data_IF_208553722663
#
_entry.id   IF_208553722663
#
_cell.length_a   1.000
_cell.length_b   1.000
_cell.length_c   1.000
_cell.angle_alpha   90.00
_cell.angle_beta   90.00
_cell.angle_gamma   90.00
#
_symmetry.space_group_name_H-M   'P 1'
#
loop_
_entity.id
_entity.type
_entity.pdbx_description
1 polymer ?
#
# COMPACT_ATOMS: atom_id res chain seq x y z
N UNK A 1 -37.48 -0.89 18.04
CA UNK A 1 -36.24 -1.50 17.69
C UNK A 1 -35.68 -0.43 16.74
N UNK A 2 -34.66 0.37 17.70
CA UNK A 2 -33.64 1.37 17.34
C UNK A 2 -32.87 0.90 15.99
N UNK A 3 -33.46 1.50 14.51
CA UNK A 3 -32.98 1.09 13.37
C UNK A 3 -31.37 2.44 13.44
N UNK A 4 -30.29 2.39 13.88
CA UNK A 4 -29.39 2.80 13.71
C UNK A 4 -29.10 2.99 12.58
N UNK A 5 -29.24 4.87 11.40
CA UNK A 5 -29.19 4.91 10.37
C UNK A 5 -27.62 4.38 10.01
N UNK A 6 -27.50 3.56 8.88
CA UNK A 6 -26.11 3.48 8.40
C UNK A 6 -25.32 4.52 8.89
N UNK A 7 -24.20 4.57 9.43
CA UNK A 7 -22.87 5.57 9.64
C UNK A 7 -21.89 5.23 8.30
N UNK A 8 -21.80 6.43 7.69
CA UNK A 8 -20.62 6.24 6.35
C UNK A 8 -19.68 6.86 7.47
N UNK A 9 -18.40 6.67 7.83
CA UNK A 9 -17.26 7.63 8.14
C UNK A 9 -15.52 7.08 7.18
N UNK A 10 -15.21 8.01 7.36
CA UNK A 10 -13.50 7.90 6.51
C UNK A 10 -12.32 7.85 7.99
N UNK A 11 -11.73 6.60 7.92
CA UNK A 11 -10.94 6.62 9.16
C UNK A 11 -9.38 6.59 8.45
N UNK A 12 -8.04 6.48 9.04
CA UNK A 12 -7.24 5.99 8.63
C UNK A 12 -6.82 7.80 8.34
N UNK A 13 -6.07 8.60 7.32
CA UNK A 13 -5.45 9.55 7.16
C UNK A 13 -6.23 10.68 7.07
N UNK A 14 -7.34 10.19 6.32
CA UNK A 14 -8.89 11.05 6.13
C UNK A 14 -7.92 12.03 5.21
N UNK A 15 -7.23 11.85 4.31
CA UNK A 15 -6.60 12.90 3.16
C UNK A 15 -7.64 13.33 2.08
N UNK A 16 -8.97 12.18 1.76
CA UNK A 16 -9.57 12.37 0.90
C UNK A 16 -11.24 12.99 1.50
N UNK A 17 -12.18 12.76 0.63
CA UNK A 17 -13.59 13.07 1.04
C UNK A 17 -14.56 12.24 0.92
N UNK A 18 -15.60 12.05 1.85
CA UNK A 18 -16.92 10.83 1.15
C UNK A 18 -18.02 12.42 0.77
N UNK A 19 -18.47 12.11 -0.30
CA UNK A 19 -19.38 12.72 -0.90
C UNK A 19 -20.63 12.34 -1.26
N UNK A 20 -22.07 13.11 -0.82
CA UNK A 20 -23.00 12.22 -1.35
C UNK A 20 -23.64 12.58 -2.34
N UNK A 21 -24.15 12.09 -3.22
CA UNK A 21 -24.69 12.34 -4.90
C UNK A 21 -25.66 11.92 -4.82
N UNK A 22 -27.09 12.01 -5.37
CA UNK A 22 -28.31 11.44 -5.25
C UNK A 22 -28.26 10.30 -4.60
N UNK A 23 -28.29 10.35 -3.13
CA UNK A 23 -28.24 9.64 -2.32
C UNK A 23 -27.36 8.31 -1.81
N UNK A 24 -26.05 8.51 -3.01
CA UNK A 24 -24.99 7.50 -2.91
C UNK A 24 -23.74 7.99 -2.60
N UNK A 25 -23.13 7.10 -1.99
CA UNK A 25 -22.08 7.78 -1.10
C UNK A 25 -20.52 7.54 -1.98
N UNK A 26 -19.96 8.59 -2.21
CA UNK A 26 -18.89 8.49 -3.28
C UNK A 26 -17.31 9.01 -2.27
N UNK A 27 -16.55 8.10 -2.50
CA UNK A 27 -14.87 8.39 -2.02
C UNK A 27 -14.28 9.15 -2.97
N UNK A 28 -14.04 10.94 -2.24
CA UNK A 28 -13.31 11.72 -3.80
C UNK A 28 -11.80 11.96 -3.07
N UNK A 29 -11.11 11.63 -4.12
CA UNK A 29 -9.55 11.00 -3.34
C UNK A 29 -8.99 12.75 -3.20
N UNK A 30 -7.61 13.07 -2.49
CA UNK A 30 -7.25 14.16 -2.88
C UNK A 30 -6.65 14.77 -3.54
N UNK A 31 -6.39 15.98 -4.43
CA UNK A 31 -5.78 16.36 -5.49
C UNK A 31 -4.35 16.01 -5.43
N UNK A 32 -4.34 15.34 -6.32
CA UNK A 32 -2.91 15.10 -6.91
C UNK A 32 -1.90 15.88 -6.24
N UNK A 33 -0.69 15.67 -5.43
CA UNK A 33 0.36 16.46 -5.17
C UNK A 33 0.85 17.11 -6.52
N UNK A 34 1.04 18.42 -6.34
CA UNK A 34 2.05 19.17 -7.51
C UNK A 34 3.35 18.39 -7.56
N UNK A 35 4.04 18.57 -9.01
CA UNK A 35 5.36 18.07 -8.84
C UNK A 35 6.10 18.81 -8.26
N UNK A 36 5.98 20.00 -7.90
CA UNK A 36 7.07 20.92 -7.24
C UNK A 36 6.91 20.47 -5.73
N UNK A 37 6.08 19.85 -5.41
CA UNK A 37 6.18 19.06 -3.75
C UNK A 37 6.82 18.02 -3.38
N UNK A 38 7.69 17.77 -4.43
CA UNK A 38 8.61 16.37 -4.37
C UNK A 38 9.72 16.65 -4.79
N UNK A 39 10.89 16.36 -4.33
CA UNK A 39 12.37 16.38 -4.95
C UNK A 39 12.77 15.47 -5.33
N UNK A 40 12.83 14.80 -6.39
CA UNK A 40 13.61 13.93 -7.09
C UNK A 40 15.63 14.37 -7.13
N UNK A 41 16.28 12.94 -6.84
CA UNK A 41 17.54 13.01 -6.73
C UNK A 41 18.13 12.00 -7.53
N UNK A 42 18.82 12.92 -8.19
CA UNK A 42 19.39 12.49 -9.74
C UNK A 42 20.62 11.67 -8.79
N UNK A 43 21.09 11.54 -8.06
CA UNK A 43 22.20 10.18 -7.14
C UNK A 43 21.09 9.15 -6.52
N UNK A 44 19.98 8.74 -6.84
CA UNK A 44 19.24 8.31 -6.94
C UNK A 44 19.23 6.62 -7.49
N UNK A 45 20.48 5.50 -7.17
CA UNK A 45 20.11 4.49 -7.45
C UNK A 45 19.51 3.46 -8.36
N UNK A 46 18.05 3.91 -8.37
CA UNK A 46 16.87 3.43 -9.37
C UNK A 46 16.60 4.00 -10.67
N UNK A 47 16.10 3.43 -11.75
CA UNK A 47 15.44 4.02 -12.85
C UNK A 47 14.87 5.14 -12.50
N UNK A 48 13.42 4.66 -11.61
CA UNK A 48 12.99 5.85 -11.46
C UNK A 48 13.29 6.76 -10.00
N UNK A 49 13.56 8.09 -10.50
CA UNK A 49 14.37 8.38 -9.28
C UNK A 49 13.67 8.61 -8.04
N UNK A 50 14.22 8.46 -7.41
CA UNK A 50 13.85 8.29 -5.35
C UNK A 50 13.52 9.68 -4.92
N UNK A 51 12.49 10.04 -4.35
CA UNK A 51 12.43 11.39 -4.08
C UNK A 51 12.99 11.11 -2.79
N UNK A 52 13.43 12.97 -2.39
CA UNK A 52 13.69 12.95 -0.80
C UNK A 52 13.14 12.83 -0.30
N UNK A 53 13.48 12.48 1.20
CA UNK A 53 12.91 12.82 2.89
C UNK A 53 12.49 13.85 3.07
N UNK A 54 11.55 14.93 2.98
CA UNK A 54 11.40 16.18 3.50
C UNK A 54 10.09 16.43 4.37
N UNK A 55 10.31 16.97 5.74
CA UNK A 55 9.14 17.37 6.51
C UNK A 55 8.52 15.57 6.74
N UNK A 56 7.07 15.86 6.89
CA UNK A 56 5.77 15.17 6.84
C UNK A 56 6.00 14.03 5.82
N UNK A 57 6.42 14.50 4.49
CA UNK A 57 5.97 13.60 3.73
C UNK A 57 6.50 12.23 3.54
N UNK A 58 5.46 11.51 3.30
CA UNK A 58 5.64 9.95 3.15
C UNK A 58 5.04 9.40 1.77
N UNK A 59 5.98 8.18 1.33
CA UNK A 59 5.14 7.46 0.17
C UNK A 59 3.84 7.29 -0.61
N UNK A 60 3.17 6.82 0.54
CA UNK A 60 1.29 6.98 0.59
C UNK A 60 1.00 6.85 1.50
N UNK A 61 -0.15 7.32 1.34
CA UNK A 61 -1.58 7.45 2.73
C UNK A 61 -2.10 6.48 2.41
N UNK A 62 -3.01 6.44 3.07
CA UNK A 62 -4.17 5.33 3.40
C UNK A 62 -5.75 6.34 4.25
N UNK A 63 -7.07 5.67 3.25
CA UNK A 63 -8.16 6.00 3.56
C UNK A 63 -8.62 4.88 3.61
N UNK A 64 -10.06 4.96 4.48
CA UNK A 64 -10.56 3.43 4.66
C UNK A 64 -12.08 4.41 5.25
N UNK A 65 -13.19 3.86 3.90
CA UNK A 65 -14.08 4.39 3.77
C UNK A 65 -14.68 3.36 5.02
N UNK A 66 -15.85 2.91 5.85
CA UNK A 66 -16.32 2.60 6.28
C UNK A 66 -17.82 2.66 6.42
N UNK A 67 -18.29 1.84 6.31
CA UNK A 67 -20.14 1.80 6.30
C UNK A 67 -20.45 0.78 7.95
N UNK A 68 -20.76 1.54 8.48
CA UNK A 68 -21.73 0.47 9.72
C UNK A 68 -23.27 0.45 9.50
N UNK A 69 -23.74 -0.75 9.44
CA UNK A 69 -25.28 -0.87 9.59
C UNK A 69 -26.14 -2.36 9.75
N UNK A 70 -27.14 -2.02 10.87
CA UNK A 70 -27.59 -3.26 11.03
C UNK A 70 -27.07 -4.32 11.93
N UNK A 71 -25.83 -3.87 12.44
CA UNK A 71 -25.22 -4.95 13.72
C UNK A 71 -23.91 -5.56 12.27
N UNK A 72 -23.20 -5.09 11.21
CA UNK A 72 -22.75 -5.58 10.78
C UNK A 72 -21.76 -4.03 10.18
N UNK A 73 -20.52 -4.17 9.60
CA UNK A 73 -19.41 -3.01 9.24
C UNK A 73 -19.03 -3.67 7.98
N UNK A 74 -18.48 -3.05 7.10
CA UNK A 74 -17.67 -3.05 5.62
C UNK A 74 -17.15 -2.15 5.35
N UNK A 75 -15.94 -2.48 5.08
CA UNK A 75 -15.08 -0.92 4.91
C UNK A 75 -14.37 -1.10 2.99
N UNK A 76 -13.78 -0.08 2.93
CA UNK A 76 -12.66 -0.20 1.24
C UNK A 76 -11.83 0.52 1.82
N UNK A 77 -10.57 0.39 1.16
CA UNK A 77 -9.36 0.92 1.75
C UNK A 77 -8.97 1.69 0.04
N UNK A 78 -8.33 2.66 0.10
CA UNK A 78 -8.22 3.48 -0.65
C UNK A 78 -6.83 4.67 -0.44
N UNK A 79 -5.89 3.92 -1.28
CA UNK A 79 -4.07 3.99 -1.25
C UNK A 79 -4.32 5.34 -2.30
N UNK A 80 -3.48 6.28 -1.68
CA UNK A 80 -2.78 7.76 -2.34
C UNK A 80 -1.36 7.89 -2.07
N UNK A 81 -0.74 8.04 -3.67
CA UNK A 81 0.79 7.67 -3.61
C UNK A 81 0.94 9.03 -4.10
N UNK A 82 1.83 9.57 -3.22
CA UNK A 82 2.45 10.94 -3.28
C UNK A 82 3.76 11.41 -3.94
N UNK A 83 3.94 10.26 -4.14
CA UNK A 83 4.93 10.26 -5.38
C UNK A 83 5.27 8.51 -6.17
N UNK A 84 5.68 8.48 -6.75
CA UNK A 84 6.55 7.10 -7.75
C UNK A 84 6.92 6.50 -6.91
N UNK A 85 6.61 4.95 -6.61
CA UNK A 85 7.16 3.64 -6.60
C UNK A 85 8.56 4.12 -7.37
N UNK A 86 9.56 3.66 -6.73
CA UNK A 86 11.32 3.27 -7.23
C UNK A 86 11.23 1.89 -7.23
N UNK A 87 10.38 1.28 -6.56
CA UNK A 87 10.70 -0.79 -6.26
C UNK A 87 9.39 -1.00 -6.93
N UNK A 88 9.52 -2.02 -6.95
CA UNK A 88 8.23 -3.50 -6.91
C UNK A 88 8.35 -4.33 -6.59
N UNK A 89 7.05 -5.04 -6.40
CA UNK A 89 7.21 -6.47 -5.34
C UNK A 89 7.55 -7.62 -6.20
N UNK A 90 8.45 -8.31 -6.53
CA UNK A 90 7.85 -9.83 -6.58
C UNK A 90 7.16 -10.90 -5.75
N UNK A 91 6.42 -11.67 -6.03
CA UNK A 91 5.67 -12.43 -5.52
C UNK A 91 6.26 -14.12 -5.72
N UNK A 92 6.25 -14.40 -5.11
CA UNK A 92 6.75 -16.05 -4.76
C UNK A 92 6.13 -16.90 -3.85
N UNK A 93 6.41 -18.41 -4.08
CA UNK A 93 5.92 -19.52 -2.76
C UNK A 93 6.86 -20.39 -2.56
N UNK A 94 7.20 -20.28 -1.10
CA UNK A 94 8.30 -20.86 -0.28
C UNK A 94 7.46 -21.84 0.75
N UNK A 95 7.27 -23.17 0.51
CA UNK A 95 6.75 -23.71 1.35
C UNK A 95 5.05 -23.70 1.58
N UNK A 96 4.87 -23.83 0.28
CA UNK A 96 3.09 -23.27 0.15
C UNK A 96 3.04 -21.73 0.85
N UNK A 97 3.56 -21.25 1.26
CA UNK A 97 3.59 -19.46 1.75
C UNK A 97 4.05 -18.25 0.65
N UNK A 98 3.05 -17.20 1.00
CA UNK A 98 2.87 -16.51 0.18
C UNK A 98 4.24 -15.37 0.30
N UNK A 99 5.69 -15.39 -0.60
CA UNK A 99 7.08 -14.82 -0.55
C UNK A 99 6.70 -13.07 -0.91
N UNK A 100 6.80 -12.31 -0.44
CA UNK A 100 7.40 -11.15 -1.02
C UNK A 100 9.00 -10.72 -0.79
N UNK A 101 9.53 -10.12 -2.25
CA UNK A 101 10.45 -9.33 -2.65
C UNK A 101 10.85 -8.21 -3.08
N UNK A 102 11.13 -7.24 -2.17
CA UNK A 102 11.10 -6.00 -2.85
C UNK A 102 12.53 -6.11 -4.11
N UNK A 103 12.00 -5.55 -5.19
CA UNK A 103 13.16 -4.93 -5.86
C UNK A 103 12.84 -3.92 -6.56
N UNK A 104 13.99 -3.70 -7.28
CA UNK A 104 14.66 -2.47 -8.20
C UNK A 104 15.12 -2.93 -9.59
N UNK A 105 14.75 -1.91 -10.62
CA UNK A 105 16.09 -1.71 -11.69
C UNK A 105 16.75 -0.69 -11.24
N UNK A 106 18.40 -0.89 -10.89
CA UNK A 106 19.09 0.27 -11.36
C UNK A 106 20.00 0.80 -12.32
N UNK A 107 20.43 1.90 -11.99
CA UNK A 107 21.07 2.73 -13.10
C UNK A 107 21.49 1.72 -14.48
N UNK A 108 21.53 0.54 -14.73
CA UNK A 108 22.42 -0.17 -15.46
C UNK A 108 21.09 -0.80 -16.13
N UNK A 109 19.94 -0.61 -15.75
CA UNK A 109 18.88 -1.39 -16.43
C UNK A 109 19.14 -3.04 -15.53
N UNK A 110 19.27 -3.37 -14.59
CA UNK A 110 19.51 -4.63 -14.09
C UNK A 110 18.64 -4.48 -12.74
N UNK A 111 17.84 -5.75 -12.71
CA UNK A 111 17.08 -5.80 -11.88
C UNK A 111 17.53 -7.00 -10.41
N UNK A 112 17.46 -5.97 -9.56
CA UNK A 112 17.94 -6.71 -8.31
C UNK A 112 16.91 -6.43 -7.34
N UNK A 113 17.23 -7.48 -5.96
CA UNK A 113 16.57 -7.61 -4.79
C UNK A 113 17.07 -7.06 -3.76
N UNK A 114 16.49 -6.12 -2.41
CA UNK A 114 17.10 -5.43 -1.30
C UNK A 114 17.03 -6.64 -0.85
N UNK A 115 18.19 -6.64 0.47
CA UNK A 115 18.55 -7.54 1.53
C UNK A 115 17.39 -7.21 2.49
N UNK A 116 16.56 -8.49 2.81
CA UNK A 116 15.74 -8.60 3.54
C UNK A 116 15.90 -7.53 5.13
N UNK A 117 17.23 -7.65 5.49
CA UNK A 117 17.67 -7.10 6.76
C UNK A 117 17.22 -5.59 6.57
N UNK A 118 17.38 -5.23 5.31
CA UNK A 118 17.11 -3.68 4.93
C UNK A 118 15.92 -2.99 4.86
N UNK A 119 14.58 -3.78 4.50
CA UNK A 119 13.27 -3.90 4.27
C UNK A 119 12.72 -3.23 5.43
N UNK A 120 11.97 -2.47 5.85
CA UNK A 120 10.35 -2.32 6.21
C UNK A 120 9.46 -2.38 5.92
N UNK A 121 8.47 -3.50 6.72
CA UNK A 121 6.95 -4.06 6.17
C UNK A 121 5.89 -3.14 6.54
N UNK A 122 5.47 -2.83 6.46
CA UNK A 122 3.82 -2.12 7.04
C UNK A 122 2.98 -2.27 5.95
N UNK A 123 1.57 -3.58 6.65
CA UNK A 123 0.55 -3.56 6.07
C UNK A 123 -0.36 -2.73 6.58
N UNK A 124 -0.64 -1.56 5.08
CA UNK A 124 -1.65 -0.62 5.46
C UNK A 124 -3.36 -0.96 5.11
N UNK A 125 -3.88 -2.01 4.84
CA UNK A 125 -5.14 -2.42 4.82
C UNK A 125 -4.76 -3.72 4.99
N UNK A 126 -5.91 -4.69 5.64
CA UNK A 126 -6.09 -6.31 5.74
C UNK A 126 -5.79 -6.61 7.13
N UNK A 127 -5.89 -7.72 7.51
CA UNK A 127 -5.61 -8.18 9.01
C UNK A 127 -4.51 -8.87 8.82
N UNK A 128 -3.35 -9.41 8.18
CA UNK A 128 -2.27 -9.83 7.83
C UNK A 128 -1.17 -9.85 8.46
N UNK A 129 -0.14 -10.10 7.92
CA UNK A 129 1.21 -9.73 8.21
C UNK A 129 2.28 -10.78 7.62
N UNK A 130 3.24 -9.39 7.38
CA UNK A 130 4.34 -10.01 7.15
C UNK A 130 6.01 -10.30 7.87
N UNK A 131 6.34 -10.96 7.80
CA UNK A 131 8.04 -11.03 8.42
C UNK A 131 8.71 -10.80 7.92
N UNK A 132 10.62 -10.70 8.69
CA UNK A 132 11.40 -9.53 8.24
C UNK A 132 11.60 -10.20 6.89
N UNK A 133 11.77 -11.18 6.02
CA UNK A 133 12.16 -12.14 5.34
C UNK A 133 11.16 -11.79 4.24
N UNK A 134 10.19 -11.32 4.75
CA UNK A 134 8.79 -11.01 3.33
C UNK A 134 7.83 -12.11 3.27
N UNK A 135 7.42 -13.43 4.56
CA UNK A 135 6.81 -14.36 3.81
C UNK A 135 5.43 -13.59 4.52
N UNK A 136 4.23 -13.72 3.86
CA UNK A 136 3.44 -13.30 4.04
C UNK A 136 2.52 -14.27 4.40
N UNK A 137 1.78 -13.67 5.84
CA UNK A 137 0.90 -15.17 6.62
C UNK A 137 -0.67 -14.11 6.58
N UNK A 138 -1.87 -14.50 6.17
CA UNK A 138 -3.24 -13.55 5.62
C UNK A 138 -3.66 -14.11 7.37
N UNK A 139 -4.18 -13.26 7.52
CA UNK A 139 -5.58 -12.92 8.67
C UNK A 139 -6.61 -13.61 8.57
N UNK A 140 -7.28 -14.28 10.07
CA UNK A 140 -8.38 -14.65 10.07
C UNK A 140 -9.58 -14.37 9.29
N UNK A 141 -9.99 -13.15 9.51
CA UNK A 141 -10.75 -12.30 8.11
C UNK A 141 -10.40 -12.20 6.60
N UNK A 142 -10.58 -13.10 5.97
CA UNK A 142 -10.12 -12.93 4.38
C UNK A 142 -11.07 -12.34 3.48
N UNK A 143 -11.97 -11.52 3.82
CA UNK A 143 -12.62 -10.46 3.60
C UNK A 143 -11.69 -9.13 2.69
N UNK A 144 -11.64 -9.60 1.27
CA UNK A 144 -11.26 -8.40 0.28
C UNK A 144 -9.56 -8.08 0.77
N UNK A 145 -9.19 -7.45 0.53
CA UNK A 145 -7.60 -7.57 -0.55
C UNK A 145 -6.85 -6.55 0.72
N UNK A 146 -5.12 -6.93 0.88
CA UNK A 146 -4.30 -6.61 2.05
C UNK A 146 -3.58 -5.85 1.40
N UNK A 147 -3.08 -4.55 1.31
CA UNK A 147 -2.44 -3.24 1.10
C UNK A 147 -1.19 -3.98 1.67
N UNK A 148 0.21 -3.76 1.31
CA UNK A 148 1.34 -4.27 1.80
C UNK A 148 2.50 -3.09 1.16
N UNK A 149 3.11 -2.00 2.24
CA UNK A 149 3.71 -1.00 2.20
C UNK A 149 5.28 -1.83 2.16
N UNK A 150 6.38 -1.89 1.42
CA UNK A 150 7.74 -1.97 1.48
C UNK A 150 8.67 -0.89 1.37
N UNK A 151 9.56 -0.75 2.36
CA UNK A 151 10.04 0.74 2.33
C UNK A 151 11.63 0.25 2.78
N UNK A 152 12.52 0.15 1.62
CA UNK A 152 14.12 0.04 1.76
C UNK A 152 14.93 1.62 2.67
N UNK A 153 15.75 0.79 3.57
CA UNK A 153 16.39 1.76 4.49
C UNK A 153 16.63 2.71 3.82
N UNK A 154 16.38 4.14 3.71
CA UNK A 154 17.76 5.08 3.39
C UNK A 154 17.16 6.33 4.62
N UNK A 155 17.92 6.75 5.10
CA UNK A 155 18.20 8.57 5.73
C UNK A 155 18.07 9.73 4.79
N UNK A 156 17.66 9.38 3.67
CA UNK A 156 17.84 10.39 2.77
C UNK A 156 16.81 10.24 1.41
N UNK A 157 15.96 8.90 1.04
CA UNK A 157 15.27 8.89 0.06
C UNK A 157 14.23 7.91 0.24
N UNK A 158 13.33 8.23 -0.74
CA UNK A 158 12.15 6.94 -0.15
C UNK A 158 12.53 6.26 -0.65
N UNK A 159 12.88 5.02 -0.51
CA UNK A 159 12.98 3.45 -1.71
C UNK A 159 11.74 2.86 -1.24
N UNK A 160 10.60 2.11 -2.35
CA UNK A 160 9.67 2.12 -1.73
C UNK A 160 8.60 1.30 -3.12
N UNK A 161 7.65 0.32 -2.72
CA UNK A 161 6.87 -0.37 -3.57
C UNK A 161 5.53 -0.66 -2.41
N UNK A 162 4.64 -0.54 -3.15
CA UNK A 162 2.90 -1.13 -2.46
C UNK A 162 2.69 -2.36 -3.41
N UNK A 163 2.30 -3.85 -2.39
CA UNK A 163 1.44 -4.81 -3.53
C UNK A 163 -0.19 -4.86 -2.58
N UNK A 164 -0.94 -4.86 -3.66
CA UNK A 164 -2.52 -5.20 -3.16
C UNK A 164 -2.35 -6.80 -3.69
N UNK A 165 -2.76 -7.27 -2.33
CA UNK A 165 -2.86 -9.02 -2.40
C UNK A 165 -4.68 -8.82 -2.59
N UNK A 166 -5.33 -9.84 -4.08
CA UNK A 166 -6.39 -10.01 -3.80
C UNK A 166 -6.57 -11.18 -2.41
N UNK A 167 -7.68 -11.61 -2.53
CA UNK A 167 -8.15 -12.73 -1.52
C UNK A 167 -8.45 -14.05 -2.73
N UNK A 168 -7.16 -14.59 -2.94
CA UNK A 168 -6.83 -15.32 -4.07
C UNK A 168 -5.64 -16.54 -3.55
N UNK A 169 -6.09 -17.69 -3.74
CA UNK A 169 -4.93 -18.83 -3.83
C UNK A 169 -3.28 -18.53 -3.80
N UNK A 170 -2.28 -19.13 -3.22
CA UNK A 170 -0.82 -18.43 -3.68
C UNK A 170 -0.70 -18.64 -4.63
N UNK A 171 -1.24 -19.42 -5.34
CA UNK A 171 -0.46 -20.06 -6.67
C UNK A 171 -0.89 -19.11 -7.68
N UNK A 172 -2.27 -18.53 -7.33
CA UNK A 172 -3.33 -17.98 -8.59
C UNK A 172 -2.14 -16.22 -8.24
N UNK A 173 -1.99 -16.15 -7.02
CA UNK A 173 -1.17 -14.72 -6.67
C UNK A 173 0.16 -14.60 -7.70
N UNK A 174 1.15 -15.73 -7.11
CA UNK A 174 2.51 -15.77 -8.22
C UNK A 174 1.81 -16.30 -9.63
N UNK A 175 0.96 -16.55 -10.33
CA UNK A 175 0.76 -16.11 -11.88
C UNK A 175 0.15 -15.01 -12.46
N UNK A 176 0.08 -14.21 -11.29
CA UNK A 176 -0.48 -12.38 -11.68
C UNK A 176 0.74 -11.59 -12.74
N UNK A 177 2.09 -12.20 -12.15
CA UNK A 177 3.15 -11.49 -12.34
C UNK A 177 3.83 -11.65 -13.60
#
# INVERSE_FOLDING_TARGET
AMTHPAGVSLIGDVRGTLQREAGVWFYKSPPVLPASSVTPDDDSKTVPLAVLKTGDLVPVNIDIAQIDGGGASASAAFLIFNMTPTHFLRLGKVQGKLQLSLCFINKNDVEEAVDPADIEWTVLAGNGSVSQEGLYTPGTDLRGCSAILAVESDNRRWYWAVAVLPPLAVDQLVDLQ
#
